data_IF_975763105079
#
_entry.id   IF_975763105079
#
_cell.length_a   1.000
_cell.length_b   1.000
_cell.length_c   1.000
_cell.angle_alpha   90.00
_cell.angle_beta   90.00
_cell.angle_gamma   90.00
#
_symmetry.space_group_name_H-M   'P 1'
#
loop_
_entity.id
_entity.type
_entity.pdbx_description
1 polymer ?
#
# COMPACT_ATOMS: atom_id res chain seq x y z
N UNK A 1 -18.07 -9.48 -17.01
CA UNK A 1 -17.40 -7.86 -16.71
C UNK A 1 -16.95 -6.68 -17.87
N UNK A 2 -17.71 -5.71 -17.19
CA UNK A 2 -17.13 -4.47 -18.09
C UNK A 2 -15.21 -4.80 -17.93
N UNK A 3 -14.46 -4.11 -19.16
CA UNK A 3 -13.13 -4.46 -18.92
C UNK A 3 -12.88 -2.91 -17.82
N UNK A 4 -13.74 -1.68 -17.76
CA UNK A 4 -13.17 -0.89 -16.67
C UNK A 4 -13.56 -1.80 -14.71
N UNK A 5 -14.21 -2.62 -15.10
CA UNK A 5 -14.46 -3.42 -13.58
C UNK A 5 -13.30 -4.29 -13.28
N UNK A 6 -12.13 -4.65 -14.44
CA UNK A 6 -11.48 -5.83 -13.97
C UNK A 6 -9.88 -4.84 -14.11
N UNK A 7 -10.47 -3.56 -14.72
CA UNK A 7 -8.59 -2.56 -14.57
C UNK A 7 -9.22 -1.92 -12.97
N UNK A 8 -10.41 -1.78 -12.52
CA UNK A 8 -10.24 -1.32 -10.85
C UNK A 8 -9.85 -2.27 -10.29
N UNK A 9 -9.55 -3.62 -10.28
CA UNK A 9 -9.92 -4.78 -9.42
C UNK A 9 -8.08 -4.92 -9.92
N UNK A 10 -7.63 -4.71 -10.33
CA UNK A 10 -5.81 -4.67 -10.50
C UNK A 10 -5.10 -3.58 -10.30
N UNK A 11 -5.54 -2.68 -10.63
CA UNK A 11 -5.48 -1.15 -9.50
C UNK A 11 -5.70 -1.44 -7.97
N UNK A 12 -6.26 -2.24 -7.97
CA UNK A 12 -6.81 -2.03 -6.40
C UNK A 12 -5.79 -3.61 -6.11
N UNK A 13 -5.27 -4.29 -6.37
CA UNK A 13 -4.38 -5.14 -5.95
C UNK A 13 -2.73 -4.81 -6.00
N UNK A 14 -2.87 -3.74 -6.73
CA UNK A 14 -1.72 -2.68 -6.97
C UNK A 14 -1.08 -1.51 -5.55
N UNK A 15 -2.84 -1.06 -5.16
CA UNK A 15 -1.93 -0.58 -3.94
C UNK A 15 -2.10 -0.89 -2.85
N UNK A 16 -2.76 -2.29 -2.73
CA UNK A 16 -2.57 -3.21 -1.50
C UNK A 16 -1.17 -3.85 -1.48
N UNK A 17 -0.36 -4.15 -2.68
CA UNK A 17 0.43 -4.69 -2.74
C UNK A 17 1.56 -3.45 -2.73
N UNK A 18 1.49 -2.55 -3.32
CA UNK A 18 2.68 -1.15 -2.86
C UNK A 18 2.68 -1.05 -1.22
N UNK A 19 1.33 -0.75 -0.70
CA UNK A 19 1.36 -0.79 0.83
C UNK A 19 2.35 -1.69 1.68
N UNK A 20 1.95 -2.75 1.41
CA UNK A 20 2.59 -3.98 1.56
C UNK A 20 4.35 -4.19 1.38
N UNK A 21 4.96 -3.62 -0.11
CA UNK A 21 6.03 -3.72 -0.05
C UNK A 21 6.44 -2.08 0.15
N UNK A 22 6.10 -0.85 0.69
CA UNK A 22 6.79 0.44 1.34
C UNK A 22 7.76 -0.15 1.90
N UNK A 23 7.72 -0.88 3.03
CA UNK A 23 8.92 -0.57 4.19
C UNK A 23 9.60 -1.62 3.78
N UNK A 24 9.81 -2.53 3.14
CA UNK A 24 10.31 -3.70 2.76
C UNK A 24 11.78 -2.63 1.83
N UNK A 25 10.95 -1.74 0.44
CA UNK A 25 11.88 -1.74 -0.97
C UNK A 25 11.52 -0.18 -0.69
N UNK A 26 10.84 0.50 -0.41
CA UNK A 26 10.61 1.99 -0.63
C UNK A 26 11.10 2.52 0.55
N UNK A 27 11.22 2.48 1.75
CA UNK A 27 11.76 3.04 2.75
C UNK A 27 13.38 3.44 2.52
N UNK A 28 13.61 4.69 2.57
CA UNK A 28 15.01 4.44 2.82
C UNK A 28 15.38 5.02 1.03
N UNK A 29 14.48 4.98 0.09
CA UNK A 29 15.15 5.61 -1.01
C UNK A 29 14.81 7.23 -0.95
N UNK A 30 15.08 7.41 -2.13
CA UNK A 30 15.37 9.00 -2.35
C UNK A 30 14.28 9.81 -1.91
N UNK A 31 14.22 10.89 -0.90
CA UNK A 31 13.02 11.25 -0.63
C UNK A 31 11.99 12.16 -1.64
N UNK A 32 12.73 12.22 -3.06
CA UNK A 32 11.58 13.24 -3.83
C UNK A 32 11.19 11.96 -4.41
N UNK A 33 11.75 10.60 -4.61
CA UNK A 33 11.45 9.50 -5.30
C UNK A 33 10.06 8.76 -4.35
N UNK A 34 10.39 8.84 -3.08
CA UNK A 34 9.07 8.25 -2.39
C UNK A 34 8.41 8.96 -2.57
N UNK A 35 7.67 10.37 -2.19
CA UNK A 35 6.72 11.62 -1.92
C UNK A 35 6.33 11.23 -3.87
N UNK A 36 6.83 11.20 -4.39
CA UNK A 36 6.32 11.09 -6.48
C UNK A 36 5.71 9.84 -5.91
N UNK A 37 6.15 8.80 -5.64
CA UNK A 37 5.48 6.95 -5.73
C UNK A 37 4.55 7.04 -4.81
N UNK A 38 4.30 7.69 -4.02
CA UNK A 38 2.70 8.21 -2.92
C UNK A 38 2.07 8.49 -3.66
N UNK A 39 2.32 10.07 -4.33
CA UNK A 39 1.20 10.68 -4.86
C UNK A 39 0.87 10.16 -5.96
N UNK A 40 1.44 9.67 -6.63
CA UNK A 40 1.07 8.54 -7.28
C UNK A 40 0.34 7.46 -7.51
N UNK A 41 0.06 6.42 -6.36
CA UNK A 41 -0.37 5.60 -5.99
C UNK A 41 -1.88 6.44 -4.99
N UNK A 42 -1.84 7.19 -4.43
CA UNK A 42 -2.59 8.44 -3.93
C UNK A 42 -3.23 8.69 -5.20
N UNK A 43 -3.41 9.33 -6.21
CA UNK A 43 -4.10 9.42 -6.98
C UNK A 43 -4.84 8.09 -7.89
N UNK A 44 -4.20 7.16 -8.08
CA UNK A 44 -4.54 6.07 -8.55
C UNK A 44 -5.78 5.59 -7.75
N UNK A 45 -5.79 5.75 -5.91
CA UNK A 45 -6.59 5.40 -5.33
C UNK A 45 -7.71 6.17 -5.48
N UNK A 46 -7.91 7.38 -5.32
CA UNK A 46 -8.52 8.22 -6.02
C UNK A 46 -9.92 8.17 -7.29
N UNK A 47 -9.22 8.06 -8.38
CA UNK A 47 -9.55 7.24 -9.79
C UNK A 47 -10.31 5.62 -9.52
N UNK A 48 -9.80 5.20 -8.47
CA UNK A 48 -10.54 3.57 -8.05
C UNK A 48 -11.82 4.02 -7.58
N UNK A 49 -11.86 4.86 -6.81
CA UNK A 49 -12.70 5.17 -5.58
C UNK A 49 -13.68 6.05 -6.49
N UNK A 50 -13.49 7.09 -7.13
CA UNK A 50 -14.34 7.59 -8.41
C UNK A 50 -15.09 6.67 -9.58
N UNK A 51 -14.60 5.91 -10.17
CA UNK A 51 -14.99 4.81 -10.68
C UNK A 51 -15.85 3.66 -10.33
N UNK A 52 -15.57 3.30 -9.43
CA UNK A 52 -16.69 2.22 -8.26
C UNK A 52 -17.34 3.12 -7.79
N UNK A 53 -17.98 4.33 -7.90
CA UNK A 53 -18.94 5.57 -7.26
C UNK A 53 -19.69 5.89 -8.63
N UNK A 54 -18.89 5.54 -9.64
CA UNK A 54 -19.62 6.31 -10.69
C UNK A 54 -20.04 4.32 -11.50
N UNK A 55 -20.04 3.38 -11.28
CA UNK A 55 -20.60 2.53 -11.40
C UNK A 55 -22.06 2.09 -11.25
N UNK A 56 -22.78 2.02 -12.21
CA UNK A 56 -24.50 1.85 -11.72
C UNK A 56 -24.95 0.60 -11.84
N UNK A 57 -24.21 -0.72 -11.37
CA UNK A 57 -25.26 -1.66 -10.74
C UNK A 57 -24.55 -1.65 -9.02
N UNK A 58 -25.49 -1.25 -8.46
CA UNK A 58 -25.00 -1.42 -6.96
C UNK A 58 -24.46 -2.50 -6.54
N UNK A 59 -24.35 -3.70 -6.46
CA UNK A 59 -24.05 -4.77 -6.47
C UNK A 59 -22.79 -5.00 -6.50
N UNK A 60 -22.08 -4.92 -7.72
CA UNK A 60 -20.95 -4.44 -8.11
C UNK A 60 -20.10 -3.63 -7.55
N UNK A 61 -20.64 -2.53 -7.16
CA UNK A 61 -20.21 -1.28 -6.82
C UNK A 61 -19.85 -1.68 -5.16
N UNK A 62 -20.82 -2.74 -4.71
CA UNK A 62 -19.97 -3.22 -3.38
C UNK A 62 -19.09 -4.07 -3.51
N UNK A 63 -18.81 -4.88 -4.36
CA UNK A 63 -18.21 -6.07 -4.49
C UNK A 63 -16.78 -5.50 -4.44
N UNK A 64 -16.83 -4.40 -5.97
CA UNK A 64 -15.35 -3.58 -5.86
C UNK A 64 -15.18 -2.50 -4.48
N UNK A 65 -15.99 -2.31 -3.93
CA UNK A 65 -15.32 -1.64 -2.68
C UNK A 65 -15.12 -2.23 -1.65
N UNK A 66 -15.54 -3.45 -1.18
CA UNK A 66 -15.00 -4.53 -0.11
C UNK A 66 -13.72 -5.69 -0.68
N UNK A 67 -13.44 -5.28 -2.25
CA UNK A 67 -12.37 -5.91 -2.58
C UNK A 67 -10.94 -5.05 -2.15
N UNK A 68 -11.35 -3.52 -2.80
CA UNK A 68 -10.76 -2.14 -2.49
C UNK A 68 -10.22 -2.26 -1.02
N UNK A 69 -10.98 -2.30 -0.02
CA UNK A 69 -11.30 -2.48 1.53
C UNK A 69 -10.03 -3.60 1.69
N UNK A 70 -10.38 -4.74 1.09
CA UNK A 70 -9.83 -5.90 1.60
C UNK A 70 -8.01 -5.92 1.47
N UNK A 71 -7.74 -5.31 -0.09
CA UNK A 71 -6.61 -5.24 -0.57
C UNK A 71 -5.83 -4.32 0.62
N UNK A 72 -6.22 -3.20 0.55
CA UNK A 72 -5.46 -2.42 1.62
C UNK A 72 -5.47 -2.65 2.90
N UNK A 73 -6.49 -3.43 3.52
CA UNK A 73 -5.90 -4.26 5.06
C UNK A 73 -5.23 -4.91 5.15
N UNK A 74 -5.34 -6.17 3.95
CA UNK A 74 -4.15 -7.25 3.97
C UNK A 74 -2.82 -6.33 3.38
N UNK A 75 -2.33 -5.28 2.40
CA UNK A 75 -1.43 -4.51 2.77
C UNK A 75 -0.72 -3.96 3.72
N UNK A 76 -1.69 -3.04 4.42
CA UNK A 76 -1.32 -2.55 5.95
C UNK A 76 -0.92 -3.46 7.09
N UNK A 77 -1.51 -4.59 6.84
CA UNK A 77 -1.43 -6.03 8.00
C UNK A 77 0.14 -6.95 7.79
N UNK A 78 0.53 -6.50 6.32
CA UNK A 78 2.12 -6.96 6.18
C UNK A 78 2.74 -5.59 5.90
N UNK A 79 2.77 -4.70 5.73
CA UNK A 79 3.48 -3.37 6.10
C UNK A 79 3.75 -3.58 7.76
N UNK A 80 2.91 -3.42 8.25
CA UNK A 80 3.14 -3.35 9.87
C UNK A 80 3.76 -4.42 10.35
N UNK A 81 3.87 -5.58 9.77
CA UNK A 81 4.56 -6.95 10.36
C UNK A 81 6.11 -7.01 9.67
N UNK A 82 5.96 -6.79 8.68
CA UNK A 82 7.25 -6.19 7.89
C UNK A 82 8.13 -5.26 8.66
N UNK A 83 7.52 -3.60 9.24
CA UNK A 83 8.16 -3.32 9.94
C UNK A 83 8.44 -3.60 11.40
N UNK A 84 7.58 -4.69 12.48
CA UNK A 84 7.97 -5.15 13.23
C UNK A 84 9.53 -6.07 13.07
N UNK A 85 9.28 -6.82 12.17
CA UNK A 85 10.11 -7.96 11.89
C UNK A 85 11.41 -7.09 11.81
N UNK A 86 11.63 -5.95 11.46
CA UNK A 86 12.63 -4.78 11.22
C UNK A 86 12.74 -4.10 12.40
N UNK A 87 11.97 -4.43 13.50
CA UNK A 87 12.64 -3.65 14.77
C UNK A 87 12.49 -5.01 15.87
N UNK A 88 12.62 -5.83 15.42
CA UNK A 88 12.44 -6.70 16.29
C UNK A 88 14.12 -7.78 16.32
N UNK A 89 14.99 -7.99 15.67
CA UNK A 89 15.85 -7.84 15.84
C UNK A 89 16.90 -7.01 16.11
N UNK A 90 17.55 -6.36 16.95
CA UNK A 90 18.60 -5.72 17.71
C UNK A 90 18.61 -4.34 17.16
N UNK A 91 18.22 -3.45 18.34
CA UNK A 91 18.59 -1.69 17.88
C UNK A 91 20.28 -1.82 17.80
N UNK A 92 20.21 -1.30 16.95
CA UNK A 92 21.89 -0.66 16.48
C UNK A 92 22.77 -1.07 18.42
N UNK A 93 23.48 -1.73 18.34
CA UNK A 93 24.30 -1.67 19.70
C UNK A 93 25.17 -0.62 19.20
N UNK A 94 25.09 0.45 19.51
CA UNK A 94 26.54 1.58 19.44
C UNK A 94 27.40 1.14 20.42
N UNK A 95 28.53 0.39 20.11
CA UNK A 95 29.56 -0.20 20.90
C UNK A 95 29.94 1.64 21.42
N UNK A 96 29.57 1.99 22.58
CA UNK A 96 30.38 2.92 23.42
C UNK A 96 31.34 2.52 23.56
N UNK A 97 32.73 3.09 22.91
CA UNK A 97 34.06 3.10 23.25
C UNK A 97 33.91 3.43 24.35
N UNK A 98 34.14 2.67 25.66
CA UNK A 98 34.73 3.23 27.04
C UNK A 98 35.90 3.44 26.60
N UNK A 99 35.77 4.71 26.65
CA UNK A 99 37.44 5.58 27.09
C UNK A 99 37.94 5.20 28.43
N UNK A 100 38.91 4.57 28.79
CA UNK A 100 39.49 4.24 30.23
C UNK A 100 40.90 4.55 29.44
#
# INVERSE_FOLDING_TARGET
MKIKTIINLVFSIIVGLYLALHSTFISGMNPHLEKLLSAGIFLICILIIVSIYTEPNKKLQIIQVIILISAMAIGLYLHAKASDSINGENPRIYYQTDKN
#
